data_IF_584874152625
#
_entry.id   IF_584874152625
#
_cell.length_a   1.000
_cell.length_b   1.000
_cell.length_c   1.000
_cell.angle_alpha   90.00
_cell.angle_beta   90.00
_cell.angle_gamma   90.00
#
_symmetry.space_group_name_H-M   'P 1'
#
loop_
_entity.id
_entity.type
_entity.pdbx_description
1 polymer ?
#
# COMPACT_ATOMS: atom_id res chain seq x y z
N UNK A 1 -2.78 8.77 -19.41
CA UNK A 1 -2.29 8.05 -20.68
C UNK A 1 -2.21 6.26 -20.46
N UNK A 2 -2.29 5.66 -20.97
CA UNK A 2 -2.82 4.22 -20.81
C UNK A 2 -1.53 3.42 -19.93
N UNK A 3 -0.37 3.55 -19.96
CA UNK A 3 0.82 2.79 -19.71
C UNK A 3 0.67 3.16 -18.11
N UNK A 4 0.48 4.61 -17.16
CA UNK A 4 0.43 4.99 -15.86
C UNK A 4 -0.25 4.49 -15.38
N UNK A 5 -1.83 4.86 -16.23
CA UNK A 5 -3.14 4.18 -15.55
C UNK A 5 -3.09 2.47 -14.73
N UNK A 6 -2.21 1.94 -15.65
CA UNK A 6 -1.83 0.53 -15.72
C UNK A 6 -1.10 0.36 -13.76
N UNK A 7 0.00 0.95 -14.38
CA UNK A 7 1.15 0.77 -13.52
C UNK A 7 -0.09 1.36 -12.14
N UNK A 8 -0.62 2.47 -12.30
CA UNK A 8 -1.47 2.93 -11.07
C UNK A 8 -2.20 1.59 -10.44
N UNK A 9 -2.59 0.44 -11.55
CA UNK A 9 -3.76 -0.34 -10.92
C UNK A 9 -3.15 -1.70 -10.32
N UNK A 10 -1.94 -1.84 -10.63
CA UNK A 10 -0.89 -2.72 -10.52
C UNK A 10 -0.81 -2.15 -8.95
N UNK A 11 -0.35 -1.25 -8.64
CA UNK A 11 -0.06 -0.70 -7.09
C UNK A 11 -1.06 -1.14 -6.30
N UNK A 12 -2.41 -0.37 -7.10
CA UNK A 12 -3.27 -0.45 -5.43
C UNK A 12 -3.96 -2.05 -5.93
N UNK A 13 -3.62 -2.86 -7.11
CA UNK A 13 -4.69 -4.29 -6.73
C UNK A 13 -3.19 -4.68 -5.64
N UNK A 14 -1.99 -4.82 -5.95
CA UNK A 14 -1.06 -5.02 -4.71
C UNK A 14 -1.66 -4.69 -3.51
N UNK A 15 -1.81 -3.74 -3.31
CA UNK A 15 -1.84 -3.36 -1.98
C UNK A 15 -3.23 -3.72 -1.10
N UNK A 16 -4.38 -4.59 -2.03
CA UNK A 16 -5.67 -5.32 -1.83
C UNK A 16 -5.17 -6.53 -1.96
N UNK A 17 -4.21 -6.91 -2.20
CA UNK A 17 -3.65 -8.54 -1.91
C UNK A 17 -4.30 -9.39 -3.18
N UNK A 18 -5.07 -8.33 -3.97
CA UNK A 18 -5.52 -8.58 -5.24
C UNK A 18 -4.64 -9.17 -6.73
N UNK A 19 -3.84 -10.64 -6.25
CA UNK A 19 -2.54 -10.80 -7.08
C UNK A 19 -2.96 -11.35 -8.73
N UNK A 20 -4.07 -11.87 -8.57
CA UNK A 20 -4.74 -12.00 -10.15
C UNK A 20 -4.98 -10.86 -11.27
N UNK A 21 -5.52 -9.49 -10.28
CA UNK A 21 -5.80 -8.19 -10.97
C UNK A 21 -4.28 -7.67 -11.21
N UNK A 22 -3.82 -7.27 -10.25
CA UNK A 22 -2.04 -6.82 -10.15
C UNK A 22 -1.68 -7.64 -11.66
N UNK A 23 -1.33 -9.13 -12.10
CA UNK A 23 -0.80 -9.31 -12.95
C UNK A 23 -1.78 -9.22 -14.45
N UNK A 24 -3.02 -9.01 -14.23
CA UNK A 24 -3.80 -8.48 -15.89
C UNK A 24 -3.24 -6.72 -16.40
N UNK A 25 -3.47 -6.14 -14.87
CA UNK A 25 -2.86 -4.90 -14.70
C UNK A 25 -1.41 -4.58 -15.17
N UNK A 26 -0.35 -5.55 -14.81
CA UNK A 26 0.95 -5.77 -15.39
C UNK A 26 1.45 -5.96 -16.90
N UNK A 27 0.51 -6.48 -17.30
CA UNK A 27 0.66 -6.86 -18.45
C UNK A 27 -0.41 -5.72 -19.59
N UNK A 28 -1.63 -5.29 -19.01
CA UNK A 28 -1.69 -4.10 -19.91
C UNK A 28 -0.61 -2.82 -19.94
N UNK A 29 -0.53 -2.75 -18.59
CA UNK A 29 1.01 -1.77 -18.70
C UNK A 29 1.94 -2.14 -19.92
N UNK A 30 2.62 -3.34 -20.11
CA UNK A 30 3.77 -3.47 -20.54
C UNK A 30 3.09 -3.48 -22.35
N UNK A 31 2.16 -3.94 -22.43
CA UNK A 31 1.32 -3.74 -24.00
C UNK A 31 1.35 -2.47 -24.10
N UNK A 32 0.91 -1.31 -23.23
CA UNK A 32 1.38 -0.16 -23.21
C UNK A 32 2.63 0.38 -23.75
N UNK A 33 3.64 -0.16 -23.32
CA UNK A 33 5.48 0.35 -23.34
C UNK A 33 5.85 0.32 -21.84
N UNK A 34 5.61 -0.04 -21.10
CA UNK A 34 6.18 -0.53 -19.46
C UNK A 34 6.96 -0.54 -19.87
N UNK A 35 7.89 -0.46 -19.07
CA UNK A 35 9.39 -1.50 -18.93
C UNK A 35 8.76 -2.42 -17.65
N UNK A 36 10.11 -3.45 -17.84
CA UNK A 36 10.16 -4.62 -16.16
C UNK A 36 9.73 -3.76 -15.19
N UNK A 37 11.07 -2.88 -15.00
CA UNK A 37 11.53 -2.09 -13.90
C UNK A 37 10.44 -1.21 -13.61
N UNK A 38 9.44 -0.52 -14.18
CA UNK A 38 8.72 0.05 -14.46
C UNK A 38 6.96 -0.62 -13.15
N UNK A 39 7.32 -1.79 -13.87
CA UNK A 39 6.56 -2.44 -13.32
C UNK A 39 6.78 -2.87 -11.47
N UNK A 40 8.18 -3.28 -11.51
CA UNK A 40 8.96 -3.46 -9.99
C UNK A 40 8.64 -2.34 -9.25
N UNK A 41 9.04 -0.96 -9.92
CA UNK A 41 8.49 0.65 -9.03
C UNK A 41 7.61 0.25 -8.26
N UNK A 42 5.90 0.01 -9.27
CA UNK A 42 4.69 0.03 -8.88
C UNK A 42 4.75 -1.25 -8.05
N UNK A 43 5.31 -1.99 -7.81
CA UNK A 43 5.75 -3.65 -6.66
C UNK A 43 6.32 -2.55 -5.54
N UNK A 44 7.38 -2.19 -5.60
CA UNK A 44 8.23 -1.13 -4.36
C UNK A 44 7.11 -0.40 -3.75
N UNK A 45 6.76 0.09 -4.39
CA UNK A 45 5.51 1.33 -4.15
C UNK A 45 4.64 0.52 -3.19
N UNK A 46 3.34 -0.44 -3.53
CA UNK A 46 3.02 -1.14 -2.98
C UNK A 46 3.27 -1.75 -1.98
N UNK A 47 4.58 -2.37 -1.70
CA UNK A 47 5.07 -2.89 -0.48
C UNK A 47 5.22 -1.55 0.63
N UNK A 48 5.86 -0.54 0.47
CA UNK A 48 6.13 0.68 0.79
C UNK A 48 4.73 1.31 1.61
N UNK A 49 3.86 1.48 0.77
CA UNK A 49 2.58 1.56 1.56
C UNK A 49 1.73 0.46 2.46
N UNK A 50 1.80 -0.76 2.31
CA UNK A 50 1.66 -1.78 3.08
C UNK A 50 2.20 -1.09 4.35
N UNK A 51 3.67 -1.59 4.53
CA UNK A 51 4.48 -1.11 5.54
C UNK A 51 4.28 0.13 6.35
N UNK A 52 3.69 1.61 5.50
CA UNK A 52 3.23 2.83 6.50
C UNK A 52 1.62 2.43 6.69
N UNK A 53 0.61 1.21 6.12
CA UNK A 53 0.12 1.32 7.05
C UNK A 53 0.05 0.33 8.00
N UNK A 54 0.82 -0.44 7.95
CA UNK A 54 1.13 -1.32 9.30
C UNK A 54 1.43 -0.37 10.29
N UNK A 55 2.51 0.48 10.09
CA UNK A 55 3.18 1.50 11.27
C UNK A 55 1.62 2.24 11.38
N UNK A 56 0.53 2.77 11.18
CA UNK A 56 -0.08 3.75 10.88
C UNK A 56 -1.22 2.65 12.43
N UNK A 57 -1.24 1.82 11.34
CA UNK A 57 -2.12 1.09 12.26
C UNK A 57 -1.60 0.30 13.87
N UNK A 58 -0.50 -0.09 13.93
CA UNK A 58 -0.11 -0.13 15.10
C UNK A 58 0.20 1.52 16.27
N UNK A 59 0.02 2.55 15.60
CA UNK A 59 0.19 3.56 16.23
C UNK A 59 -0.71 4.01 17.45
N UNK A 60 -1.51 3.42 17.72
CA UNK A 60 -2.57 3.22 19.15
C UNK A 60 -2.02 2.17 20.10
N UNK A 61 -0.92 1.18 19.72
CA UNK A 61 -0.34 0.27 20.40
C UNK A 61 0.77 1.15 20.66
N UNK A 62 1.51 1.88 19.68
CA UNK A 62 2.44 1.87 19.78
C UNK A 62 2.25 3.30 21.30
N UNK A 63 1.59 4.11 21.17
CA UNK A 63 1.09 5.09 21.98
C UNK A 63 0.94 4.59 23.51
N UNK A 64 0.13 3.39 23.73
CA UNK A 64 -0.32 2.53 24.56
C UNK A 64 1.19 1.76 25.36
N UNK A 65 1.92 1.13 24.62
CA UNK A 65 3.33 0.88 25.12
C UNK A 65 4.25 2.12 25.71
N UNK A 66 4.57 3.42 24.88
CA UNK A 66 5.43 4.57 25.01
C UNK A 66 5.27 5.27 26.38
N UNK A 67 3.82 4.90 26.84
CA UNK A 67 3.35 5.59 28.29
C UNK A 67 3.15 7.51 28.21
N UNK A 68 2.37 7.95 28.36
CA UNK A 68 2.06 8.64 28.78
C UNK A 68 0.63 8.55 29.50
N UNK A 69 0.76 8.00 30.96
CA UNK A 69 -0.59 7.70 31.60
C UNK A 69 -1.78 8.59 31.24
N UNK A 70 -2.91 8.08 30.26
CA UNK A 70 -4.19 9.05 30.20
C UNK A 70 -4.91 8.47 31.59
N UNK A 71 -5.32 9.97 31.95
CA UNK A 71 -6.12 9.92 33.17
C UNK A 71 -7.47 9.30 32.80
N UNK A 72 -7.82 7.91 33.54
CA UNK A 72 -9.10 7.46 32.99
C UNK A 72 -10.09 8.82 33.62
N UNK A 73 -10.96 8.48 32.98
CA UNK A 73 -12.34 9.38 32.51
C UNK A 73 -13.16 9.36 33.82
N UNK A 74 -13.45 10.70 34.44
CA UNK A 74 -14.36 10.55 35.66
C UNK A 74 -15.62 10.35 34.24
N UNK A 75 -16.48 9.40 35.21
CA UNK A 75 -17.57 8.62 34.41
C UNK A 75 -18.85 9.75 35.35
N UNK A 76 -19.48 10.39 33.70
CA UNK A 76 -20.54 10.43 34.19
C UNK A 76 -21.69 10.36 32.89
#
# INVERSE_FOLDING_TARGET
>A
PAKYRSLIAVAAALGRGQANCARSQAYMARQAGATAEEVLDAVRIARHLAAAGILDAASPLLADLGGKPIPSEPAR
#
